data_IF_965195678891
#
_entry.id   IF_965195678891
#
_cell.length_a   1.000
_cell.length_b   1.000
_cell.length_c   1.000
_cell.angle_alpha   90.00
_cell.angle_beta   90.00
_cell.angle_gamma   90.00
#
_symmetry.space_group_name_H-M   'P 1'
#
loop_
_entity.id
_entity.type
_entity.pdbx_description
1 polymer ?
#
# COMPACT_ATOMS: atom_id res chain seq x y z
N UNK A 1 24.32 -27.95 9.36
CA UNK A 1 23.88 -26.96 10.78
C UNK A 1 22.90 -26.39 9.86
N UNK A 2 21.64 -26.90 11.14
CA UNK A 2 20.30 -25.78 10.55
C UNK A 2 20.38 -24.50 10.99
N UNK A 3 20.10 -23.64 10.48
CA UNK A 3 19.89 -21.95 11.16
C UNK A 3 18.92 -21.62 10.63
N UNK A 4 18.55 -20.57 11.73
CA UNK A 4 17.04 -19.81 11.51
C UNK A 4 17.19 -18.26 11.41
N UNK A 5 16.77 -17.87 10.14
CA UNK A 5 16.64 -16.26 9.98
C UNK A 5 16.31 -15.25 10.80
N UNK A 6 16.45 -14.67 11.61
CA UNK A 6 15.45 -13.97 12.68
C UNK A 6 15.25 -12.56 12.31
N UNK A 7 14.40 -11.81 12.58
CA UNK A 7 14.78 -10.28 12.11
C UNK A 7 15.51 -9.69 13.62
N UNK A 8 16.18 -8.39 12.88
CA UNK A 8 16.64 -7.60 13.86
C UNK A 8 16.66 -6.57 13.49
N UNK A 9 17.00 -5.38 15.09
CA UNK A 9 16.69 -4.39 15.09
C UNK A 9 17.85 -3.47 14.61
N UNK A 10 18.36 -2.25 14.64
CA UNK A 10 19.28 -1.58 13.72
C UNK A 10 20.89 -1.43 14.64
N UNK A 11 20.37 -2.01 15.99
CA UNK A 11 21.20 -2.66 17.31
C UNK A 11 22.10 -3.83 17.07
N UNK A 12 21.16 -4.45 16.23
CA UNK A 12 21.40 -6.00 15.79
C UNK A 12 20.92 -6.79 16.84
N UNK A 13 19.97 -5.83 18.30
CA UNK A 13 19.31 -7.02 18.81
C UNK A 13 18.11 -7.76 18.02
N UNK A 14 17.73 -8.77 18.60
CA UNK A 14 16.61 -9.81 17.89
C UNK A 14 15.59 -9.04 17.94
N UNK A 15 14.27 -9.04 17.20
CA UNK A 15 13.21 -8.28 17.62
C UNK A 15 12.24 -9.26 18.17
N UNK A 16 11.50 -8.69 19.00
CA UNK A 16 10.51 -9.85 20.46
C UNK A 16 9.44 -9.21 20.54
N UNK A 17 9.28 -8.67 19.86
CA UNK A 17 7.73 -7.35 19.44
C UNK A 17 7.09 -8.57 18.33
N UNK A 18 5.62 -8.69 18.59
CA UNK A 18 4.65 -9.36 17.81
C UNK A 18 4.87 -8.66 16.44
N UNK A 19 5.25 -8.85 15.76
CA UNK A 19 5.29 -8.76 14.34
C UNK A 19 3.87 -8.57 13.57
N UNK A 20 3.08 -8.15 13.21
CA UNK A 20 2.02 -7.61 12.45
C UNK A 20 1.86 -7.36 11.07
N UNK A 21 3.43 -6.91 10.18
CA UNK A 21 3.60 -6.89 9.21
C UNK A 21 4.12 -7.57 8.33
N UNK A 22 4.76 -7.44 7.12
CA UNK A 22 6.25 -8.27 6.59
C UNK A 22 5.86 -7.23 5.38
N UNK A 23 6.97 -6.53 4.77
CA UNK A 23 6.47 -5.88 3.43
C UNK A 23 8.15 -6.46 2.96
N UNK A 24 8.67 -5.47 1.37
CA UNK A 24 9.79 -5.72 0.80
C UNK A 24 10.58 -4.81 1.60
N UNK A 25 10.42 -3.70 1.90
CA UNK A 25 11.61 -3.19 2.72
C UNK A 25 11.54 -2.70 4.36
N UNK A 26 10.53 -3.16 4.53
CA UNK A 26 10.18 -3.18 6.58
C UNK A 26 9.17 -4.23 6.64
N UNK A 27 9.47 -4.62 8.29
CA UNK A 27 8.45 -5.22 9.07
C UNK A 27 8.12 -4.31 9.95
N UNK A 28 6.60 -4.42 9.71
CA UNK A 28 5.61 -3.53 10.95
C UNK A 28 5.78 -4.95 12.32
N UNK A 29 6.20 -3.83 13.44
CA UNK A 29 5.99 -4.52 14.72
C UNK A 29 4.80 -3.66 15.80
N UNK A 30 4.22 -4.52 16.71
CA UNK A 30 3.14 -3.78 17.61
C UNK A 30 3.89 -3.64 18.60
N UNK A 31 4.01 -2.49 18.85
CA UNK A 31 3.97 -2.24 20.61
C UNK A 31 3.00 -1.40 21.56
N UNK A 32 2.04 -1.81 22.07
CA UNK A 32 1.16 -1.49 22.73
C UNK A 32 0.30 -1.16 22.48
N UNK A 33 -0.39 0.30 21.63
CA UNK A 33 -1.41 0.92 20.93
C UNK A 33 -0.94 1.34 19.61
N UNK A 34 0.61 0.86 19.06
CA UNK A 34 1.59 1.82 18.04
C UNK A 34 1.70 0.76 17.37
N UNK A 35 2.18 1.20 15.87
CA UNK A 35 2.56 -0.03 14.85
C UNK A 35 3.68 1.13 14.93
N UNK A 36 4.71 0.15 14.87
CA UNK A 36 6.13 0.80 14.20
C UNK A 36 6.89 -0.22 13.17
N UNK A 37 6.96 0.68 12.55
CA UNK A 37 7.83 0.24 10.78
C UNK A 37 9.14 0.62 11.00
N UNK A 38 9.85 -0.76 10.76
CA UNK A 38 11.79 -1.02 11.09
C UNK A 38 12.01 -1.60 9.85
N UNK A 39 13.10 -1.22 9.82
CA UNK A 39 14.21 -1.57 8.71
C UNK A 39 14.07 -3.30 8.42
N UNK A 40 13.45 -4.25 7.08
CA UNK A 40 13.64 -5.33 7.47
C UNK A 40 14.92 -5.66 7.40
N UNK A 41 15.64 -6.03 8.36
CA UNK A 41 17.31 -6.49 8.87
C UNK A 41 16.96 -7.66 9.35
N UNK A 42 17.59 -9.07 8.95
CA UNK A 42 17.47 -9.95 9.43
C UNK A 42 19.26 -10.66 9.32
N UNK A 43 19.18 -11.79 10.70
CA UNK A 43 20.58 -12.22 10.69
C UNK A 43 20.37 -13.90 10.76
N UNK A 44 20.99 -14.43 10.61
CA UNK A 44 21.37 -16.17 10.62
C UNK A 44 21.57 -16.57 12.40
N UNK A 45 21.07 -16.89 12.96
CA UNK A 45 21.52 -17.55 14.68
C UNK A 45 21.83 -19.08 14.42
N UNK A 46 22.82 -19.30 15.20
CA UNK A 46 23.11 -20.54 15.16
C UNK A 46 21.49 -21.18 16.27
N UNK A 47 22.04 -22.67 16.49
CA UNK A 47 20.79 -23.28 17.39
C UNK A 47 21.61 -23.07 18.73
N UNK A 48 22.57 -22.21 19.64
CA UNK A 48 22.74 -21.72 20.45
C UNK A 48 22.15 -20.40 20.69
N UNK A 49 21.51 -19.71 20.00
CA UNK A 49 20.89 -18.36 20.00
C UNK A 49 21.92 -17.31 19.58
N UNK A 50 23.17 -17.57 19.28
CA UNK A 50 24.47 -16.88 18.96
C UNK A 50 24.18 -16.64 17.33
N UNK A 51 24.75 -15.10 16.82
CA UNK A 51 24.94 -14.80 15.60
C UNK A 51 25.87 -15.57 14.83
N UNK A 52 25.90 -15.88 13.88
CA UNK A 52 26.57 -16.77 12.90
C UNK A 52 27.77 -15.83 11.97
N UNK A 53 27.33 -14.97 11.55
CA UNK A 53 27.92 -13.86 10.87
C UNK A 53 28.29 -12.56 11.96
N UNK A 54 29.82 -12.19 11.87
CA UNK A 54 30.28 -11.14 12.92
C UNK A 54 30.33 -10.31 11.57
N UNK A 55 28.80 -8.97 12.04
CA UNK A 55 28.69 -7.67 11.41
C UNK A 55 29.74 -6.86 12.14
N UNK A 56 30.40 -6.61 12.80
CA UNK A 56 31.61 -5.67 13.10
C UNK A 56 32.18 -5.28 11.82
N UNK A 57 32.32 -6.19 11.00
CA UNK A 57 33.07 -5.60 9.72
C UNK A 57 32.55 -4.84 8.34
N UNK A 58 32.77 -4.14 7.96
CA UNK A 58 31.87 -3.20 7.03
C UNK A 58 32.17 -3.92 6.14
N UNK A 59 31.18 -4.00 5.06
CA UNK A 59 30.70 -4.52 3.72
C UNK A 59 31.89 -4.55 2.90
N UNK A 60 32.36 -5.72 2.31
CA UNK A 60 33.48 -5.26 1.76
C UNK A 60 33.59 -4.04 0.23
N UNK A 61 34.63 -3.38 0.18
CA UNK A 61 34.44 -2.29 -1.16
C UNK A 61 34.09 -3.05 -2.14
N UNK A 62 32.50 -2.44 -2.53
CA UNK A 62 32.10 -3.40 -3.52
C UNK A 62 30.86 -3.92 -3.96
N UNK A 63 30.22 -3.97 -2.06
CA UNK A 63 29.17 -5.10 -1.85
C UNK A 63 28.19 -3.83 -1.28
N UNK A 64 26.72 -4.35 -2.46
CA UNK A 64 25.46 -3.98 -1.84
C UNK A 64 25.35 -3.89 -0.75
N UNK A 65 25.24 -2.42 0.28
CA UNK A 65 24.72 -2.14 1.58
C UNK A 65 23.48 -2.28 1.73
N UNK A 66 22.56 -3.19 1.87
CA UNK A 66 21.37 -3.71 1.96
C UNK A 66 20.58 -2.62 2.68
N UNK A 67 21.64 -2.37 3.86
CA UNK A 67 21.21 -1.52 5.20
C UNK A 67 21.24 -0.18 4.93
N UNK A 68 21.87 0.11 4.00
CA UNK A 68 22.04 1.86 3.43
C UNK A 68 20.38 1.91 2.76
N UNK A 69 20.11 0.80 2.02
CA UNK A 69 19.22 0.90 0.71
C UNK A 69 17.64 0.68 1.93
N UNK A 70 17.74 -0.24 2.73
CA UNK A 70 16.48 -0.27 3.31
C UNK A 70 16.03 1.11 4.14
N UNK A 71 17.24 1.47 4.75
CA UNK A 71 17.26 3.21 5.66
C UNK A 71 16.67 4.24 4.58
N UNK A 72 17.44 4.13 3.46
CA UNK A 72 16.78 4.97 2.31
C UNK A 72 15.32 4.95 2.10
N UNK A 73 14.56 3.84 1.92
CA UNK A 73 13.38 3.93 1.67
C UNK A 73 12.09 4.48 3.16
N UNK A 74 13.02 4.10 3.96
CA UNK A 74 12.14 4.84 5.04
C UNK A 74 11.64 5.92 5.26
N UNK A 75 13.31 6.28 4.95
CA UNK A 75 13.10 8.33 4.77
C UNK A 75 12.38 8.99 3.69
N UNK A 76 12.43 8.13 2.96
CA UNK A 76 11.62 8.41 1.46
C UNK A 76 9.98 8.17 1.93
N UNK A 77 9.88 7.04 2.53
CA UNK A 77 8.40 6.96 3.00
C UNK A 77 8.01 8.06 3.78
N UNK A 78 8.70 8.44 4.80
CA UNK A 78 8.98 9.84 5.47
C UNK A 78 8.36 11.06 4.44
N UNK A 79 8.70 11.44 4.19
CA UNK A 79 8.71 12.61 2.95
C UNK A 79 7.67 12.29 2.48
N UNK A 80 6.73 11.19 2.10
CA UNK A 80 5.62 11.09 1.39
C UNK A 80 4.98 11.57 2.65
N UNK A 81 4.87 10.94 3.92
CA UNK A 81 3.54 11.27 4.97
C UNK A 81 3.70 12.60 5.42
N UNK A 82 4.98 13.35 5.24
CA UNK A 82 5.52 14.20 5.28
C UNK A 82 4.65 15.77 4.64
N UNK A 83 4.46 15.27 3.27
CA UNK A 83 3.88 16.23 2.13
C UNK A 83 2.32 15.92 2.59
N UNK A 84 1.89 14.19 2.63
CA UNK A 84 0.36 14.06 2.76
C UNK A 84 0.08 14.68 4.30
N UNK A 85 0.33 15.14 5.27
CA UNK A 85 0.28 15.49 6.34
C UNK A 85 -1.15 14.22 6.85
N UNK A 86 -1.58 15.53 7.98
CA UNK A 86 -2.99 14.83 8.80
C UNK A 86 -3.85 14.40 7.80
N UNK A 87 -4.86 13.23 7.51
CA UNK A 87 -5.68 13.20 6.56
C UNK A 87 -6.47 12.01 6.78
N UNK A 88 -8.10 11.86 7.30
CA UNK A 88 -8.54 10.99 7.89
C UNK A 88 -8.60 9.24 7.09
N UNK A 89 -8.10 9.60 5.87
CA UNK A 89 -8.38 8.38 5.22
C UNK A 89 -6.98 7.91 4.96
N UNK A 90 -5.62 8.23 6.06
CA UNK A 90 -4.38 7.88 6.05
C UNK A 90 -3.93 7.32 7.61
N UNK A 91 -3.22 6.97 8.07
CA UNK A 91 -2.77 6.13 8.71
C UNK A 91 -2.16 7.13 9.51
N UNK A 92 -2.16 7.65 10.48
CA UNK A 92 -1.47 8.68 11.29
C UNK A 92 -0.57 8.64 11.58
N UNK A 93 0.83 9.73 11.35
CA UNK A 93 2.23 8.99 11.88
C UNK A 93 2.67 9.89 13.21
N UNK A 94 3.34 9.93 14.26
CA UNK A 94 4.22 10.23 14.87
C UNK A 94 5.29 11.27 14.98
N UNK A 95 6.06 10.27 14.13
CA UNK A 95 7.59 10.69 14.63
C UNK A 95 8.30 10.77 13.01
N UNK A 96 7.75 11.63 12.47
CA UNK A 96 8.07 11.83 11.28
C UNK A 96 9.02 12.87 11.09
N UNK A 97 9.31 13.58 11.79
CA UNK A 97 10.58 14.46 11.98
C UNK A 97 11.46 13.86 12.59
N UNK A 98 11.69 12.79 13.24
CA UNK A 98 12.39 12.19 13.54
C UNK A 98 13.35 11.36 12.41
N UNK A 99 14.98 11.72 13.53
CA UNK A 99 16.01 10.83 12.29
C UNK A 99 15.96 9.43 12.47
N UNK A 100 15.84 9.10 13.33
CA UNK A 100 15.06 7.80 13.68
C UNK A 100 14.60 7.14 12.08
N UNK A 101 15.36 6.00 12.04
CA UNK A 101 14.72 5.38 10.50
C UNK A 101 13.46 4.41 11.09
N UNK A 102 12.24 4.80 11.49
CA UNK A 102 11.20 3.75 11.76
C UNK A 102 10.47 4.65 11.76
N UNK A 103 9.43 4.33 11.32
CA UNK A 103 7.61 4.86 11.18
C UNK A 103 6.98 4.55 12.10
N UNK A 104 6.75 5.47 13.26
CA UNK A 104 6.11 5.18 14.24
C UNK A 104 4.16 5.61 13.73
N UNK A 105 2.96 4.46 14.27
CA UNK A 105 2.16 4.80 13.52
C UNK A 105 1.02 4.09 14.59
N UNK A 106 -0.30 5.26 14.16
CA UNK A 106 -1.50 4.55 15.00
C UNK A 106 -1.72 3.19 14.64
N UNK A 107 -2.19 2.05 15.33
CA UNK A 107 -2.19 1.15 15.69
C UNK A 107 -4.09 0.82 15.07
N UNK A 108 -3.67 -0.05 13.63
CA UNK A 108 -5.40 -0.21 13.29
C UNK A 108 -5.68 -1.58 13.77
N UNK A 109 -6.82 -1.75 14.57
CA UNK A 109 -6.96 -2.35 15.09
C UNK A 109 -7.77 -3.98 14.48
N UNK A 110 -8.34 -3.32 13.53
CA UNK A 110 -8.97 -4.54 12.47
C UNK A 110 -7.96 -5.02 11.38
N UNK A 111 -6.82 -4.65 11.46
CA UNK A 111 -6.22 -5.15 10.26
C UNK A 111 -6.28 -4.65 8.71
N UNK A 112 -5.48 -5.05 8.04
CA UNK A 112 -5.84 -5.19 6.94
C UNK A 112 -7.45 -5.46 6.23
N UNK A 113 -7.27 -4.49 5.11
CA UNK A 113 -9.20 -5.02 4.17
C UNK A 113 -9.15 -6.42 3.98
N UNK A 114 -7.93 -6.84 3.34
CA UNK A 114 -7.97 -8.36 2.90
C UNK A 114 -7.91 -9.48 3.81
N UNK A 115 -7.41 -9.29 5.36
CA UNK A 115 -7.51 -9.96 6.00
C UNK A 115 -8.46 -9.96 6.98
N UNK A 116 -9.57 -8.73 6.78
CA UNK A 116 -10.81 -8.24 7.26
C UNK A 116 -11.89 -9.07 6.60
N UNK A 117 -11.59 -9.27 5.21
CA UNK A 117 -12.96 -9.66 4.62
C UNK A 117 -12.76 -10.87 4.29
N UNK A 118 -11.60 -11.63 4.85
CA UNK A 118 -11.53 -13.12 4.96
C UNK A 118 -12.04 -13.53 6.12
N UNK A 119 -11.96 -12.91 7.10
CA UNK A 119 -12.56 -13.51 8.41
C UNK A 119 -13.70 -12.92 8.75
N UNK A 120 -14.49 -12.17 7.94
CA UNK A 120 -15.67 -11.59 8.26
C UNK A 120 -16.33 -11.74 6.89
N UNK A 121 -18.05 -12.68 6.91
CA UNK A 121 -18.63 -12.72 5.88
C UNK A 121 -19.77 -11.55 5.04
N UNK A 122 -19.28 -11.67 4.42
CA UNK A 122 -20.11 -10.58 3.40
C UNK A 122 -20.43 -8.89 4.30
N UNK A 123 -19.61 -7.74 4.24
CA UNK A 123 -19.80 -6.95 4.53
C UNK A 123 -21.05 -5.58 3.41
N UNK A 124 -22.01 -5.36 4.15
CA UNK A 124 -23.00 -5.21 3.96
C UNK A 124 -22.37 -3.90 2.22
N UNK A 125 -23.69 -3.57 1.40
CA UNK A 125 -23.20 -2.96 0.35
C UNK A 125 -22.59 -1.63 0.56
N UNK A 126 -23.75 -1.20 1.45
CA UNK A 126 -23.59 0.43 1.64
C UNK A 126 -21.86 0.53 3.05
N UNK A 127 -21.34 -0.76 3.18
CA UNK A 127 -20.31 -0.66 3.99
C UNK A 127 -19.22 -0.63 3.20
N UNK A 128 -19.19 -1.24 1.66
CA UNK A 128 -18.02 -1.17 0.71
C UNK A 128 -18.36 -0.23 0.12
N UNK A 129 -19.09 0.39 -0.31
CA UNK A 129 -19.65 1.49 -1.31
C UNK A 129 -18.73 2.82 0.00
N UNK A 130 -18.90 2.90 1.06
CA UNK A 130 -18.47 3.63 2.36
C UNK A 130 -17.37 3.72 2.21
N UNK A 131 -16.43 2.84 2.16
CA UNK A 131 -14.99 2.34 1.97
C UNK A 131 -14.56 2.84 0.88
N UNK A 132 -14.91 2.15 -0.55
CA UNK A 132 -14.92 2.65 -1.69
C UNK A 132 -14.15 4.27 -1.81
N UNK A 133 -15.09 4.59 -1.53
CA UNK A 133 -16.08 6.33 -1.55
C UNK A 133 -14.39 6.73 -1.14
N UNK A 134 -14.38 6.74 -0.08
CA UNK A 134 -13.44 6.83 1.05
C UNK A 134 -11.84 6.85 0.46
N UNK A 135 -11.71 5.90 0.10
CA UNK A 135 -10.94 5.38 -0.67
C UNK A 135 -10.13 5.65 -2.09
N UNK A 136 -11.44 6.43 -3.20
CA UNK A 136 -11.30 7.40 -3.93
C UNK A 136 -11.34 8.78 -3.55
N UNK A 137 -12.19 9.45 -3.09
CA UNK A 137 -11.42 10.39 -2.11
C UNK A 137 -9.88 10.85 -1.61
N UNK A 138 -9.40 9.65 -1.08
CA UNK A 138 -7.94 9.75 -0.59
C UNK A 138 -6.92 10.22 -1.36
N UNK A 139 -7.51 8.92 -2.52
CA UNK A 139 -6.43 8.61 -3.61
C UNK A 139 -6.38 10.31 -4.56
N UNK A 140 -7.26 10.68 -4.79
CA UNK A 140 -7.60 11.95 -5.46
C UNK A 140 -6.76 13.33 -4.46
N UNK A 141 -6.95 12.87 -3.29
CA UNK A 141 -6.24 13.96 -1.99
C UNK A 141 -4.86 13.75 -2.34
N UNK A 142 -4.30 12.46 -2.41
CA UNK A 142 -2.65 11.86 -2.65
C UNK A 142 -2.48 12.60 -4.20
N UNK A 143 -3.03 12.15 -5.08
CA UNK A 143 -3.06 12.65 -6.25
C UNK A 143 -2.55 14.46 -6.53
N UNK A 144 -3.18 15.12 -5.88
CA UNK A 144 -3.19 16.57 -5.76
C UNK A 144 -1.72 16.82 -4.67
N UNK A 145 -1.18 15.94 -4.28
CA UNK A 145 -0.31 16.18 -3.43
C UNK A 145 1.38 15.95 -3.95
N UNK A 146 0.94 15.57 -5.45
CA UNK A 146 1.87 14.75 -6.73
C UNK A 146 2.56 13.71 -6.28
N UNK A 147 1.86 12.70 -5.74
CA UNK A 147 2.06 11.41 -5.25
C UNK A 147 1.57 10.51 -6.02
N UNK A 148 2.31 9.39 -6.44
CA UNK A 148 2.15 8.78 -7.05
C UNK A 148 1.88 7.16 -6.29
N UNK A 149 1.09 6.17 -6.40
CA UNK A 149 1.10 5.07 -5.18
C UNK A 149 1.60 3.66 -5.73
N UNK A 150 1.48 3.24 -6.82
CA UNK A 150 2.11 2.34 -7.38
C UNK A 150 2.06 1.14 -6.67
N UNK A 151 0.94 0.98 -5.39
CA UNK A 151 0.90 -0.58 -4.86
C UNK A 151 -0.29 -0.21 -4.23
N UNK A 152 -1.14 0.22 -5.05
CA UNK A 152 -2.82 -0.06 -4.52
C UNK A 152 -3.49 -1.29 -4.44
N UNK A 153 -3.27 -2.13 -3.36
CA UNK A 153 -3.93 -3.20 -3.24
C UNK A 153 -4.74 -3.47 -1.52
N UNK A 154 -5.68 -4.46 -1.14
CA UNK A 154 -6.60 -4.55 -0.10
C UNK A 154 -5.52 -4.79 1.18
N UNK A 155 -4.10 -5.36 1.10
CA UNK A 155 -3.74 -5.21 2.22
C UNK A 155 -2.82 -3.50 2.69
N UNK A 156 -2.58 -3.08 1.53
CA UNK A 156 -2.43 -1.79 2.26
C UNK A 156 -3.74 -0.51 2.02
N UNK A 157 -4.85 -0.98 2.91
CA UNK A 157 -5.84 -0.50 2.99
C UNK A 157 -6.34 -1.06 4.71
N UNK A 158 -6.18 -0.23 5.86
CA UNK A 158 -6.15 -0.58 7.06
C UNK A 158 -7.68 -0.02 7.91
N UNK A 159 -8.16 -0.58 8.86
CA UNK A 159 -9.66 -0.92 9.34
C UNK A 159 -9.22 -0.50 10.97
N UNK A 160 -9.77 0.94 10.96
CA UNK A 160 -9.75 1.29 12.49
C UNK A 160 -10.96 0.66 13.48
N UNK A 161 -11.05 1.38 14.21
CA UNK A 161 -11.85 0.43 15.82
C UNK A 161 -13.30 0.61 14.95
N UNK A 162 -14.08 1.72 14.34
CA UNK A 162 -15.04 2.28 13.73
C UNK A 162 -15.23 1.71 12.69
N UNK A 163 -14.53 0.79 11.84
CA UNK A 163 -14.07 0.62 10.65
C UNK A 163 -14.16 1.73 9.73
N UNK A 164 -13.60 2.38 9.98
CA UNK A 164 -12.97 3.66 9.04
C UNK A 164 -11.65 3.00 8.48
N UNK A 165 -11.69 3.16 6.64
CA UNK A 165 -10.50 2.68 6.19
C UNK A 165 -9.52 3.54 6.08
N UNK A 166 -8.48 3.70 5.72
CA UNK A 166 -6.60 4.04 6.17
C UNK A 166 -6.09 3.75 5.14
N UNK A 167 -5.30 4.45 4.26
CA UNK A 167 -4.13 4.05 3.33
C UNK A 167 -2.96 3.40 4.26
N UNK A 168 -2.07 2.87 3.89
CA UNK A 168 -1.17 2.65 4.70
C UNK A 168 -0.10 2.11 4.26
N UNK A 169 1.49 2.13 4.48
CA UNK A 169 2.60 1.80 3.27
C UNK A 169 2.49 2.39 2.02
N UNK A 170 3.37 3.31 2.61
CA UNK A 170 3.88 4.17 1.20
C UNK A 170 5.22 3.80 0.39
N UNK A 171 5.63 2.50 0.89
CA UNK A 171 7.23 2.06 0.79
C UNK A 171 7.34 2.06 -1.03
N UNK A 172 6.50 1.84 -1.66
CA UNK A 172 6.50 1.63 -3.46
C UNK A 172 6.02 3.04 -3.74
N UNK A 173 5.67 4.45 -3.08
CA UNK A 173 5.19 5.53 -3.54
C UNK A 173 6.07 6.48 -4.25
N UNK A 174 5.86 7.16 -5.19
CA UNK A 174 6.80 7.93 -5.82
C UNK A 174 5.95 9.57 -5.09
N UNK A 175 7.19 10.20 -4.70
CA UNK A 175 6.93 11.89 -4.38
C UNK A 175 7.47 12.93 -5.70
N UNK A 176 6.59 13.15 -6.33
CA UNK A 176 6.99 13.86 -7.65
C UNK A 176 7.00 15.45 -7.66
N UNK A 177 7.68 16.33 -8.00
CA UNK A 177 7.67 17.53 -7.81
C UNK A 177 6.81 18.49 -8.00
N UNK A 178 6.29 19.68 -7.15
CA UNK A 178 5.20 20.47 -7.43
C UNK A 178 4.65 20.35 -8.74
N UNK A 179 5.10 20.51 -9.57
CA UNK A 179 5.39 21.82 -10.67
C UNK A 179 5.06 20.29 -11.88
N UNK A 180 4.93 19.06 -11.14
CA UNK A 180 4.99 17.57 -11.75
C UNK A 180 3.27 17.81 -12.52
N UNK A 181 3.18 17.66 -14.08
CA UNK A 181 2.18 17.29 -14.45
C UNK A 181 1.42 15.75 -14.29
N UNK A 182 0.23 16.10 -14.00
CA UNK A 182 -0.56 14.78 -13.34
C UNK A 182 -0.59 13.71 -14.21
N UNK A 183 -0.51 14.26 -15.59
CA UNK A 183 -0.86 13.18 -17.13
C UNK A 183 0.75 12.47 -17.13
N UNK A 184 1.62 12.93 -16.67
CA UNK A 184 3.20 12.02 -17.07
C UNK A 184 3.21 11.03 -15.83
N UNK A 185 4.07 10.24 -16.00
CA UNK A 185 4.72 9.00 -15.10
C UNK A 185 5.95 9.73 -14.40
N UNK A 186 6.59 8.52 -13.17
CA UNK A 186 7.75 8.67 -12.88
C UNK A 186 8.49 8.02 -13.52
N UNK A 187 9.84 7.47 -13.07
CA UNK A 187 10.52 6.91 -13.95
C UNK A 187 10.66 5.22 -14.11
N UNK A 188 9.29 4.92 -13.41
CA UNK A 188 9.26 3.58 -13.35
C UNK A 188 8.01 3.03 -14.57
N UNK A 189 7.39 4.18 -14.78
CA UNK A 189 6.13 4.54 -15.38
C UNK A 189 4.93 4.35 -15.06
N UNK A 190 4.31 4.47 -13.68
CA UNK A 190 3.49 4.59 -12.63
C UNK A 190 3.03 5.99 -13.01
N UNK A 191 1.51 5.89 -12.85
CA UNK A 191 0.67 7.31 -13.14
C UNK A 191 -0.06 7.09 -12.04
N UNK A 192 -1.01 8.37 -12.18
CA UNK A 192 -2.44 8.68 -12.39
C UNK A 192 -3.46 7.47 -12.36
N UNK A 193 -2.86 7.27 -13.82
CA UNK A 193 -3.70 6.14 -14.42
C UNK A 193 -3.48 5.09 -13.82
N UNK A 194 -2.16 4.48 -13.73
CA UNK A 194 -1.90 3.01 -13.10
C UNK A 194 -2.50 2.69 -11.84
N UNK A 195 -2.57 3.46 -11.13
CA UNK A 195 -3.29 3.75 -10.04
C UNK A 195 -5.15 3.51 -9.92
N UNK A 196 -5.56 4.24 -10.53
CA UNK A 196 -7.26 3.93 -10.92
C UNK A 196 -7.36 2.25 -11.43
N UNK A 197 -6.09 1.79 -12.25
CA UNK A 197 -6.15 0.40 -12.90
C UNK A 197 -6.28 -0.20 -12.08
N UNK A 198 -5.29 -0.13 -10.63
CA UNK A 198 -5.00 -1.09 -9.81
C UNK A 198 -6.24 -0.94 -8.64
N UNK A 199 -6.77 0.28 -8.14
CA UNK A 199 -7.73 0.70 -7.94
C UNK A 199 -9.36 -0.25 -8.25
N UNK A 200 -9.13 -0.24 -9.34
CA UNK A 200 -10.19 -1.33 -10.64
C UNK A 200 -10.08 -2.82 -10.14
N UNK A 201 -8.86 -3.15 -9.87
CA UNK A 201 -8.69 -4.44 -9.61
C UNK A 201 -9.11 -4.62 -8.00
N UNK A 202 -8.71 -3.83 -6.85
CA UNK A 202 -9.78 -3.69 -5.59
C UNK A 202 -10.98 -3.66 -5.71
N UNK A 203 -11.51 -3.11 -6.68
CA UNK A 203 -13.12 -2.96 -6.85
C UNK A 203 -13.18 -4.15 -7.16
N UNK A 204 -12.71 -5.02 -8.03
CA UNK A 204 -12.92 -6.29 -8.69
C UNK A 204 -13.26 -7.18 -7.69
N UNK A 205 -11.90 -7.41 -6.42
CA UNK A 205 -11.82 -8.21 -5.76
C UNK A 205 -12.68 -8.61 -5.10
N UNK A 206 -13.41 -7.27 -4.08
CA UNK A 206 -13.82 -7.03 -2.95
C UNK A 206 -15.42 -7.84 -3.53
N UNK A 207 -15.67 -6.98 -5.32
CA UNK A 207 -17.09 -7.43 -5.59
C UNK A 207 -17.25 -8.68 -5.84
N UNK A 208 -15.79 -9.90 -6.03
CA UNK A 208 -16.13 -11.09 -6.59
C UNK A 208 -15.14 -12.32 -5.33
N UNK A 209 -14.55 -11.65 -4.63
CA UNK A 209 -13.67 -12.47 -3.77
C UNK A 209 -12.49 -13.14 -4.56
N UNK A 210 -12.15 -12.49 -6.45
CA UNK A 210 -11.31 -13.27 -6.87
C UNK A 210 -10.44 -12.01 -6.98
N UNK A 211 -9.09 -12.01 -6.57
CA UNK A 211 -8.10 -11.70 -7.08
C UNK A 211 -7.65 -11.03 -8.09
N UNK A 212 -7.55 -10.10 -8.81
CA UNK A 212 -6.90 -10.12 -10.04
C UNK A 212 -5.68 -8.90 -10.34
N UNK A 213 -4.49 -9.32 -11.21
CA UNK A 213 -3.72 -8.56 -10.95
C UNK A 213 -3.27 -7.40 -11.88
N UNK A 214 -3.12 -6.41 -11.90
CA UNK A 214 -3.08 -4.98 -12.76
C UNK A 214 -1.62 -4.34 -12.83
N UNK A 215 -0.74 -4.94 -13.41
CA UNK A 215 0.81 -4.25 -13.33
C UNK A 215 0.84 -4.29 -14.47
N UNK A 216 2.47 -3.56 -14.90
CA UNK A 216 2.65 -3.36 -16.38
C UNK A 216 2.95 -4.73 -16.80
N UNK A 217 2.83 -4.84 -18.64
CA UNK A 217 3.37 -5.50 -19.07
C UNK A 217 5.02 -5.22 -19.42
N UNK A 218 5.69 -5.63 -19.13
CA UNK A 218 6.84 -5.76 -19.74
C UNK A 218 7.14 -6.38 -20.85
N UNK A 219 7.13 -5.67 -21.97
CA UNK A 219 7.59 -6.37 -23.39
C UNK A 219 8.73 -7.18 -22.99
N UNK A 220 8.35 -8.53 -23.69
CA UNK A 220 9.67 -9.21 -23.58
C UNK A 220 11.11 -9.03 -24.60
N UNK A 221 10.82 -7.58 -25.19
CA UNK A 221 12.31 -6.79 -25.53
C UNK A 221 12.69 -5.72 -24.19
N UNK A 222 11.80 -5.45 -22.85
CA UNK A 222 12.82 -4.37 -21.60
C UNK A 222 12.22 -3.32 -22.13
N UNK A 223 12.04 -3.18 -23.90
CA UNK A 223 11.39 -2.03 -24.00
C UNK A 223 10.56 -0.72 -23.79
N UNK A 224 9.55 -1.14 -23.02
CA UNK A 224 8.34 -0.73 -23.27
C UNK A 224 7.40 -1.50 -21.87
N UNK A 225 7.21 -0.66 -21.37
CA UNK A 225 6.23 -0.55 -20.55
C UNK A 225 4.76 -0.19 -20.31
N UNK A 226 3.85 -1.32 -21.21
CA UNK A 226 2.67 -1.00 -21.56
C UNK A 226 1.66 -1.49 -20.34
N UNK A 227 0.50 -0.68 -20.60
CA UNK A 227 -0.96 -0.90 -19.32
C UNK A 227 -0.94 -2.50 -19.69
N UNK A 228 -1.62 -3.25 -18.88
CA UNK A 228 -2.42 -4.63 -18.70
C UNK A 228 -3.37 -4.58 -20.08
N UNK A 229 -3.42 -5.00 -21.18
CA UNK A 229 -4.24 -5.40 -21.57
C UNK A 229 -6.01 -5.67 -21.25
N UNK A 230 -6.26 -4.88 -21.72
CA UNK A 230 -8.03 -5.26 -21.63
C UNK A 230 -8.26 -6.84 -21.27
N UNK A 231 -8.32 -7.51 -22.26
CA UNK A 231 -8.63 -8.66 -22.70
C UNK A 231 -7.39 -9.99 -21.70
N UNK A 232 -6.74 -9.38 -21.29
CA UNK A 232 -5.94 -9.99 -19.62
C UNK A 232 -6.76 -9.67 -18.55
N UNK A 233 -7.71 -8.99 -18.41
CA UNK A 233 -8.23 -8.79 -17.56
C UNK A 233 -9.60 -9.74 -17.79
N UNK A 234 -10.54 -9.64 -16.04
CA UNK A 234 -12.09 -10.54 -16.43
C UNK A 234 -12.88 -10.27 -16.76
N UNK A 235 -13.87 -10.62 -16.86
CA UNK A 235 -15.22 -9.86 -17.54
C UNK A 235 -15.89 -9.45 -16.39
N UNK A 236 -16.46 -8.16 -16.62
CA UNK A 236 -17.17 -7.42 -15.48
C UNK A 236 -18.66 -7.31 -16.00
N UNK A 237 -19.01 -7.75 -16.70
CA UNK A 237 -20.64 -7.73 -17.54
C UNK A 237 -21.69 -8.50 -16.66
N UNK A 238 -21.37 -9.29 -15.61
CA UNK A 238 -21.94 -9.92 -14.22
C UNK A 238 -21.24 -9.62 -13.23
N UNK A 239 -20.77 -8.49 -12.50
CA UNK A 239 -19.94 -8.24 -11.46
C UNK A 239 -20.96 -7.05 -10.94
N UNK A 240 -20.95 -7.01 -10.13
CA UNK A 240 -21.62 -5.89 -8.94
C UNK A 240 -20.53 -4.61 -8.76
N UNK A 241 -20.84 -3.32 -9.31
CA UNK A 241 -19.71 -2.35 -9.37
C UNK A 241 -18.81 -2.74 -10.80
N UNK A 242 -19.35 -3.86 -11.96
CA UNK A 242 -18.63 -4.09 -13.12
C UNK A 242 -18.71 -2.56 -14.18
N UNK A 243 -19.45 -2.12 -14.34
CA UNK A 243 -19.31 -0.17 -15.07
C UNK A 243 -18.34 0.41 -14.53
N UNK A 244 -18.13 0.61 -13.29
CA UNK A 244 -16.94 1.09 -12.34
C UNK A 244 -15.69 0.54 -12.33
N UNK A 245 -15.39 -0.82 -12.53
CA UNK A 245 -14.39 -1.48 -12.96
C UNK A 245 -14.25 -1.56 -14.26
N UNK A 246 -14.97 -1.19 -15.18
CA UNK A 246 -14.40 -1.40 -16.66
C UNK A 246 -14.54 -0.02 -17.17
N UNK A 247 -14.85 1.26 -16.50
CA UNK A 247 -14.04 2.48 -16.74
C UNK A 247 -12.51 3.01 -15.70
N UNK A 248 -12.13 2.27 -14.79
CA UNK A 248 -11.03 2.30 -14.50
C UNK A 248 -10.16 1.42 -15.04
N UNK A 249 -10.40 0.29 -15.90
CA UNK A 249 -9.29 -0.66 -16.81
C UNK A 249 -9.14 0.01 -18.07
N UNK A 250 -10.54 0.66 -18.31
CA UNK A 250 -10.71 1.56 -19.98
C UNK A 250 -10.23 3.58 -19.97
N UNK A 251 -9.69 3.38 -18.83
CA UNK A 251 -9.56 4.76 -18.80
C UNK A 251 -10.04 5.97 -18.82
N UNK A 252 -11.15 5.64 -18.69
CA UNK A 252 -12.68 6.37 -18.95
C UNK A 252 -12.14 7.18 -17.54
N UNK A 253 -12.11 6.98 -16.36
CA UNK A 253 -11.65 7.81 -15.41
C UNK A 253 -10.76 8.65 -15.78
N UNK A 254 -9.97 9.49 -15.51
CA UNK A 254 -9.18 10.70 -15.72
C UNK A 254 -8.38 11.47 -14.39
N UNK A 255 -9.23 11.20 -13.28
CA UNK A 255 -8.64 11.34 -12.02
C UNK A 255 -9.53 10.46 -11.08
N UNK A 256 -9.14 10.21 -9.81
CA UNK A 256 -9.49 9.95 -8.85
C UNK A 256 -10.73 10.75 -8.18
N UNK A 257 -10.89 11.55 -8.15
CA UNK A 257 -12.06 12.41 -8.02
C UNK A 257 -13.65 11.95 -8.80
N UNK A 258 -13.31 11.80 -10.29
CA UNK A 258 -13.95 11.43 -10.91
C UNK A 258 -14.84 10.32 -10.55
N UNK A 259 -13.67 9.40 -10.06
CA UNK A 259 -13.95 7.75 -9.41
C UNK A 259 -14.83 7.75 -8.49
N UNK A 260 -14.44 9.26 -7.33
CA UNK A 260 -15.11 9.26 -6.13
C UNK A 260 -16.57 9.79 -6.29
N UNK A 261 -16.44 10.64 -7.32
CA UNK A 261 -17.90 11.22 -8.09
C UNK A 261 -19.10 10.42 -8.40
N UNK A 262 -18.76 8.99 -8.85
CA UNK A 262 -19.55 8.23 -9.33
C UNK A 262 -19.94 7.23 -8.20
N UNK A 263 -18.66 7.03 -7.19
CA UNK A 263 -19.37 5.73 -6.29
C UNK A 263 -20.17 6.85 -5.40
N UNK A 264 -19.94 8.34 -5.05
CA UNK A 264 -21.31 8.85 -3.91
C UNK A 264 -22.52 8.56 -4.78
N UNK A 265 -22.58 8.75 -5.92
CA UNK A 265 -23.90 9.07 -6.42
C UNK A 265 -24.30 7.36 -6.35
N UNK A 266 -23.68 6.11 -6.73
CA UNK A 266 -23.97 4.95 -6.13
C UNK A 266 -24.63 4.69 -4.82
N UNK A 267 -23.96 5.55 -3.76
CA UNK A 267 -23.98 5.47 -2.45
C UNK A 267 -25.58 5.87 -2.35
N UNK A 268 -25.84 7.39 -2.83
CA UNK A 268 -26.80 8.28 -2.58
C UNK A 268 -28.32 7.11 -3.17
N UNK A 269 -27.65 6.39 -4.34
CA UNK A 269 -28.78 5.41 -5.05
C UNK A 269 -29.09 4.44 -3.81
N UNK A 270 -28.64 3.71 -3.19
CA UNK A 270 -28.50 3.00 -2.46
C UNK A 270 -29.29 3.09 -1.22
N UNK A 271 -29.15 4.43 -0.30
CA UNK A 271 -29.56 4.83 0.53
C UNK A 271 -31.09 5.19 0.27
N UNK A 272 -31.24 5.78 -1.11
CA UNK A 272 -32.65 5.95 -1.73
C UNK A 272 -33.63 4.66 -2.11
N UNK A 273 -33.05 3.57 -2.03
CA UNK A 273 -33.72 2.62 -2.16
C UNK A 273 -33.97 1.50 -1.05
N UNK A 274 -33.45 2.34 0.31
CA UNK A 274 -33.45 1.47 1.06
C UNK A 274 -34.64 2.14 2.52
N UNK A 275 -34.62 3.36 1.90
CA UNK A 275 -36.11 3.99 2.92
C UNK A 275 -37.41 4.23 2.18
#
# INVERSE_FOLDING_TARGET
MTTVAEFIHLDGTRVTEKIIGVGGTGIVVQHGQQAIKIPRLSREFGTDGRPLLDESLPPKEGDYDVRSGLLLSLQQEKAIYRRLGDHHGIVRCHNLSSADPSIMMEFMVNGDLRHYLSQHSNPGEGQILSWLTTIAQTLAYIHDRRIILADIRLDNFLLDKQLAIRFTDFGQSTLMPLDWDLRGCDDDGYSVMTDLGQLGAVIFEIATGQSCKFDFVQDLAGDSTSWTHRSSLPLTSAVWLGEVIEKCWTQVFRSAEALATELEVLMQQLIEKDN
#
